data_IF_124406784276
#
_entry.id   IF_124406784276
#
_cell.length_a   1.000
_cell.length_b   1.000
_cell.length_c   1.000
_cell.angle_alpha   90.00
_cell.angle_beta   90.00
_cell.angle_gamma   90.00
#
_symmetry.space_group_name_H-M   'P 1'
#
loop_
_entity.id
_entity.type
_entity.pdbx_description
1 polymer ?
#
# COMPACT_ATOMS: atom_id res chain seq x y z
N UNK A 1 -16.25 -2.81 -12.63
CA UNK A 1 -17.06 -3.88 -11.34
C UNK A 1 -18.44 -2.83 -10.78
N UNK A 2 -19.82 -3.23 -10.10
CA UNK A 2 -20.98 -2.40 -9.31
C UNK A 2 -20.16 -3.08 -7.60
N UNK A 3 -20.12 -2.10 -6.75
CA UNK A 3 -19.67 -1.98 -5.36
C UNK A 3 -20.88 -1.21 -4.93
N UNK A 4 -20.97 -1.73 -3.56
CA UNK A 4 -21.85 -0.86 -2.38
C UNK A 4 -20.70 0.21 -1.57
N UNK A 5 -19.50 -0.24 -1.33
CA UNK A 5 -18.34 0.57 -0.97
C UNK A 5 -17.31 0.36 -1.26
N UNK A 6 -16.36 0.96 -1.09
CA UNK A 6 -14.45 1.08 -1.68
C UNK A 6 -13.86 1.59 -0.14
N UNK A 7 -13.37 0.04 0.12
CA UNK A 7 -12.16 0.57 0.79
C UNK A 7 -11.06 1.11 0.31
N UNK A 8 -10.06 2.42 1.27
CA UNK A 8 -9.71 3.55 0.64
C UNK A 8 -8.29 3.82 1.52
N UNK A 9 -7.03 3.04 1.01
CA UNK A 9 -6.06 2.85 1.98
C UNK A 9 -5.49 4.15 2.17
N UNK A 10 -4.21 4.57 2.81
CA UNK A 10 -3.38 5.87 2.95
C UNK A 10 -2.98 5.97 1.36
N UNK A 11 -3.31 7.12 0.43
CA UNK A 11 -2.48 7.23 -1.05
C UNK A 11 -3.61 6.63 -2.16
N UNK A 12 -4.51 5.21 -1.67
CA UNK A 12 -5.09 4.55 -2.85
C UNK A 12 -6.00 6.01 -3.06
N UNK A 13 -7.09 5.30 -4.87
CA UNK A 13 -7.89 6.67 -5.52
C UNK A 13 -9.28 5.49 -5.81
N UNK A 14 -10.05 6.40 -5.87
CA UNK A 14 -11.20 5.38 -6.90
C UNK A 14 -11.76 6.46 -7.70
N UNK A 15 -12.33 5.90 -8.98
CA UNK A 15 -13.04 6.99 -9.84
C UNK A 15 -14.19 6.17 -9.79
N UNK A 16 -15.16 6.48 -9.32
CA UNK A 16 -16.92 6.02 -9.21
C UNK A 16 -17.85 6.36 -10.16
N UNK A 17 -18.10 5.76 -10.78
CA UNK A 17 -19.67 6.25 -12.00
C UNK A 17 -20.75 6.15 -11.03
N UNK A 18 -22.05 7.24 -10.89
CA UNK A 18 -22.59 7.19 -9.47
C UNK A 18 -23.96 7.08 -10.66
N UNK A 19 -24.79 6.43 -10.49
CA UNK A 19 -25.92 6.84 -10.66
C UNK A 19 -26.94 7.09 -10.12
N UNK A 20 -27.06 9.16 -9.92
CA UNK A 20 -28.05 9.33 -8.62
C UNK A 20 -29.40 9.28 -9.53
N UNK A 21 -30.14 9.06 -8.11
CA UNK A 21 -32.14 9.88 -8.92
C UNK A 21 -31.91 11.08 -7.96
N UNK A 22 -33.00 11.38 -7.86
CA UNK A 22 -33.62 12.75 -7.51
C UNK A 22 -33.64 12.72 -5.84
N UNK A 23 -32.68 13.84 -4.93
CA UNK A 23 -33.08 13.58 -3.63
C UNK A 23 -31.45 14.24 -2.92
N UNK A 24 -31.47 14.15 -1.72
CA UNK A 24 -30.28 14.69 -1.16
C UNK A 24 -29.46 13.32 -0.73
N UNK A 25 -28.16 13.03 -1.35
CA UNK A 25 -27.38 11.82 -0.80
C UNK A 25 -26.03 12.33 -0.41
N UNK A 26 -25.66 11.30 0.32
CA UNK A 26 -24.21 11.50 1.44
C UNK A 26 -22.61 10.46 1.04
N UNK A 27 -21.96 10.96 0.38
CA UNK A 27 -20.59 9.99 1.13
C UNK A 27 -20.35 10.13 2.27
N UNK A 28 -19.61 8.92 2.79
CA UNK A 28 -19.58 8.75 4.50
C UNK A 28 -18.15 7.89 4.18
N UNK A 29 -16.91 8.40 5.21
CA UNK A 29 -16.36 7.01 5.94
C UNK A 29 -16.89 6.73 6.75
N UNK A 30 -16.13 5.23 7.23
CA UNK A 30 -17.24 4.15 7.89
C UNK A 30 -15.80 3.76 8.44
N UNK A 31 -15.61 3.62 9.53
CA UNK A 31 -14.54 3.09 10.11
C UNK A 31 -14.15 1.30 9.81
N UNK A 32 -12.72 0.81 9.08
CA UNK A 32 -12.34 -0.30 9.10
C UNK A 32 -11.52 -1.06 10.29
N UNK A 33 -11.31 -2.45 10.62
CA UNK A 33 -10.43 -2.59 11.13
C UNK A 33 -9.57 -2.83 10.55
N UNK A 34 -7.90 -1.79 10.85
CA UNK A 34 -7.33 -2.23 9.87
C UNK A 34 -5.95 -2.94 10.57
N UNK A 35 -6.42 -3.92 11.86
CA UNK A 35 -5.52 -4.54 12.53
C UNK A 35 -5.17 -3.21 13.61
N UNK A 36 -4.10 -3.96 14.98
CA UNK A 36 -3.31 -2.95 15.82
C UNK A 36 -3.29 -3.69 17.20
N UNK A 37 -2.22 -3.47 17.59
CA UNK A 37 -1.91 -3.57 18.84
C UNK A 37 -2.80 -3.26 20.64
N UNK A 38 -3.88 -3.68 20.69
CA UNK A 38 -5.25 -3.08 21.35
C UNK A 38 -4.62 -3.00 22.89
N UNK A 39 -3.18 -2.47 23.36
CA UNK A 39 -2.60 -2.63 24.31
C UNK A 39 -2.18 -1.10 24.56
N UNK A 40 -1.82 -0.22 23.44
CA UNK A 40 -1.05 0.95 23.79
C UNK A 40 -1.69 2.16 23.68
N UNK A 41 -3.18 1.99 22.90
CA UNK A 41 -3.75 3.50 22.80
C UNK A 41 -5.26 3.29 23.84
N UNK A 42 -4.82 2.93 24.70
CA UNK A 42 -5.95 3.32 25.85
C UNK A 42 -6.33 4.54 25.64
N UNK A 43 -6.95 5.29 24.89
CA UNK A 43 -7.56 6.58 25.18
C UNK A 43 -8.88 7.15 23.70
N UNK A 44 -8.21 6.45 22.59
CA UNK A 44 -8.62 6.75 21.77
C UNK A 44 -9.22 5.63 21.16
N UNK A 45 -10.59 5.68 21.49
CA UNK A 45 -11.89 4.39 21.36
C UNK A 45 -11.36 3.62 20.08
N UNK A 46 -11.33 2.83 19.75
CA UNK A 46 -11.33 1.84 18.66
C UNK A 46 -12.84 1.85 18.39
N UNK A 47 -14.19 2.51 17.74
CA UNK A 47 -14.98 2.41 17.71
C UNK A 47 -15.37 1.17 17.02
N UNK A 48 -16.02 -0.19 17.23
CA UNK A 48 -16.35 -1.26 16.21
C UNK A 48 -16.51 -0.91 15.09
N UNK A 49 -15.85 -1.67 14.02
CA UNK A 49 -15.90 -1.50 12.66
C UNK A 49 -17.61 -1.07 12.37
N UNK A 50 -18.00 -0.17 11.66
CA UNK A 50 -18.96 0.60 10.94
C UNK A 50 -19.86 0.80 11.96
N UNK A 51 -19.28 1.58 13.08
CA UNK A 51 -20.02 2.48 14.83
C UNK A 51 -20.44 3.85 14.10
N UNK A 52 -18.58 4.17 13.44
CA UNK A 52 -18.31 5.44 13.21
C UNK A 52 -18.84 5.80 11.85
N UNK A 53 -19.59 6.57 11.46
CA UNK A 53 -19.66 6.96 9.55
C UNK A 53 -19.76 8.73 9.93
N UNK A 54 -18.60 9.29 9.55
CA UNK A 54 -18.67 10.83 9.18
C UNK A 54 -18.93 10.97 7.52
N UNK A 55 -19.51 12.29 7.83
CA UNK A 55 -20.16 12.25 6.25
C UNK A 55 -19.49 13.29 5.46
N UNK A 56 -18.46 13.08 4.84
CA UNK A 56 -17.31 13.74 3.83
C UNK A 56 -18.20 14.47 3.19
N UNK A 57 -18.96 14.67 1.98
CA UNK A 57 -19.96 15.26 1.28
C UNK A 57 -21.62 15.16 1.14
N UNK A 58 -22.23 16.01 0.51
CA UNK A 58 -23.72 15.69 0.88
C UNK A 58 -23.57 16.42 -0.72
N UNK A 59 -24.72 15.69 -1.63
CA UNK A 59 -25.01 15.96 -3.42
C UNK A 59 -26.41 15.83 -2.90
N UNK A 60 -26.92 17.00 -3.27
CA UNK A 60 -28.41 17.44 -3.66
C UNK A 60 -28.42 17.39 -5.30
N UNK A 61 -29.67 16.18 -5.81
CA UNK A 61 -29.55 16.05 -6.84
C UNK A 61 -31.21 16.54 -7.36
N UNK A 62 -31.26 17.35 -8.44
CA UNK A 62 -32.25 18.15 -8.57
C UNK A 62 -32.26 17.65 -10.11
N UNK A 63 -33.13 18.63 -10.97
CA UNK A 63 -33.82 18.71 -12.31
C UNK A 63 -34.53 17.24 -12.53
N UNK A 64 -34.76 17.20 -14.07
CA UNK A 64 -35.52 16.57 -14.98
C UNK A 64 -34.44 15.80 -15.24
N UNK A 65 -35.01 13.88 -14.74
CA UNK A 65 -33.83 12.89 -15.21
C UNK A 65 -33.55 13.01 -16.38
N UNK A 66 -32.27 12.91 -16.58
CA UNK A 66 -31.50 12.49 -17.92
C UNK A 66 -31.12 11.24 -18.49
N UNK A 67 -30.90 10.67 -20.15
CA UNK A 67 -30.37 9.25 -19.97
C UNK A 67 -29.23 8.96 -19.27
N UNK A 68 -28.65 7.98 -18.91
CA UNK A 68 -28.02 7.64 -17.71
C UNK A 68 -26.81 7.05 -18.74
N UNK A 69 -25.65 7.77 -18.42
CA UNK A 69 -24.07 7.90 -19.58
C UNK A 69 -23.92 6.17 -20.12
N UNK A 70 -23.71 5.87 -21.14
CA UNK A 70 -23.41 5.05 -21.71
C UNK A 70 -21.98 4.05 -20.90
N UNK A 71 -22.03 3.15 -20.46
CA UNK A 71 -20.48 2.88 -19.31
C UNK A 71 -19.49 3.11 -20.37
N UNK A 72 -18.25 3.48 -19.67
CA UNK A 72 -16.81 3.74 -20.29
C UNK A 72 -16.63 1.97 -21.40
N UNK A 73 -16.84 2.22 -22.91
CA UNK A 73 -16.52 1.37 -23.45
C UNK A 73 -14.64 1.40 -23.38
N UNK A 74 -14.12 0.42 -23.18
CA UNK A 74 -12.50 0.52 -22.65
C UNK A 74 -12.26 -0.10 -24.32
N UNK A 75 -11.46 1.68 -24.91
CA UNK A 75 -10.81 1.36 -26.40
C UNK A 75 -9.10 0.25 -26.37
N UNK A 76 -9.12 -0.03 -25.16
CA UNK A 76 -7.79 -1.15 -25.13
C UNK A 76 -7.88 -1.64 -23.98
N UNK A 77 -7.44 -3.00 -24.52
CA UNK A 77 -6.94 -4.06 -23.62
C UNK A 77 -5.93 -3.99 -22.20
N UNK A 78 -6.18 -3.71 -21.14
CA UNK A 78 -5.24 -3.57 -20.13
C UNK A 78 -3.65 -4.45 -20.37
N UNK A 79 -2.49 -4.22 -20.36
CA UNK A 79 -1.78 -5.09 -20.15
C UNK A 79 -1.66 -6.23 -19.67
N UNK A 80 -1.67 -7.73 -18.93
CA UNK A 80 -1.79 -8.43 -17.96
C UNK A 80 -0.65 -9.02 -17.89
N UNK A 81 0.25 -8.78 -16.89
CA UNK A 81 1.45 -9.29 -16.84
C UNK A 81 1.30 -11.16 -16.12
N UNK A 82 0.61 -11.44 -16.42
CA UNK A 82 -0.13 -12.89 -15.75
C UNK A 82 0.53 -13.70 -16.57
N UNK A 83 0.65 -13.38 -17.71
CA UNK A 83 0.87 -14.03 -19.15
C UNK A 83 2.14 -13.81 -19.43
N UNK A 84 3.17 -13.35 -19.08
CA UNK A 84 4.42 -12.95 -19.50
C UNK A 84 5.24 -13.40 -18.61
N UNK A 85 6.45 -13.55 -18.88
CA UNK A 85 7.76 -14.07 -18.13
C UNK A 85 8.33 -13.82 -17.44
N UNK A 86 8.12 -14.02 -16.00
CA UNK A 86 9.16 -13.18 -15.02
C UNK A 86 10.29 -14.11 -14.96
N UNK A 87 11.16 -12.38 -15.07
CA UNK A 87 12.63 -12.82 -14.86
C UNK A 87 13.33 -12.48 -13.45
N UNK A 88 12.55 -12.36 -12.34
CA UNK A 88 12.97 -12.47 -11.12
C UNK A 88 11.78 -12.19 -10.09
N UNK A 89 11.97 -13.13 -8.66
CA UNK A 89 10.73 -13.34 -8.28
C UNK A 89 11.80 -12.76 -6.35
N UNK A 90 11.16 -11.93 -5.99
CA UNK A 90 11.25 -11.19 -4.61
C UNK A 90 10.31 -11.66 -3.51
N UNK A 91 10.88 -11.46 -2.76
CA UNK A 91 10.06 -11.28 -0.84
C UNK A 91 10.76 -10.22 -0.11
N UNK A 92 9.65 -9.12 0.25
CA UNK A 92 9.96 -7.81 0.68
C UNK A 92 9.45 -8.27 2.28
N UNK A 93 9.51 -8.10 3.40
CA UNK A 93 8.71 -8.70 4.83
C UNK A 93 8.72 -7.64 5.34
N UNK A 94 7.49 -6.80 5.64
CA UNK A 94 7.27 -5.58 6.24
C UNK A 94 7.40 -6.01 7.78
N UNK A 95 8.28 -5.49 8.68
CA UNK A 95 7.64 -5.92 10.35
C UNK A 95 7.84 -4.15 10.88
N UNK A 96 7.83 -4.54 12.23
CA UNK A 96 8.06 -3.37 13.30
C UNK A 96 8.75 -4.30 14.59
N UNK A 97 9.61 -3.24 15.21
CA UNK A 97 10.82 -4.23 15.81
C UNK A 97 10.84 -3.18 17.23
N UNK A 98 11.14 -3.49 18.30
CA UNK A 98 11.66 -1.86 19.56
C UNK A 98 13.11 -2.17 19.35
N UNK A 99 12.81 -1.07 19.05
CA UNK A 99 14.28 -0.12 19.24
C UNK A 99 15.33 -0.81 20.61
N UNK A 100 15.79 -1.63 20.65
CA UNK A 100 16.84 -1.91 21.52
C UNK A 100 17.84 -1.18 22.15
N UNK A 101 17.96 0.31 22.67
CA UNK A 101 18.48 0.68 22.69
C UNK A 101 19.63 -0.20 23.46
N UNK A 102 21.16 -0.11 22.40
CA UNK A 102 22.75 -0.36 22.52
C UNK A 102 22.78 -1.53 23.55
N UNK A 103 22.76 -2.97 22.83
CA UNK A 103 23.30 -4.23 22.88
C UNK A 103 24.74 -4.14 22.14
N UNK A 104 25.97 -3.98 22.57
CA UNK A 104 26.92 -4.59 21.92
C UNK A 104 27.17 -5.68 21.51
N UNK A 105 26.87 -5.61 20.04
CA UNK A 105 27.29 -7.07 19.19
C UNK A 105 27.89 -6.39 18.18
N UNK A 106 29.76 -7.35 18.39
CA UNK A 106 30.40 -6.89 17.57
C UNK A 106 30.25 -6.71 16.47
N UNK A 107 30.06 -5.95 15.50
CA UNK A 107 29.76 -5.83 13.60
C UNK A 107 30.07 -4.17 13.85
N UNK A 108 31.56 -4.25 12.62
CA UNK A 108 31.84 -3.03 12.67
C UNK A 108 30.79 -2.34 11.20
N UNK A 109 29.89 -1.51 11.43
CA UNK A 109 29.26 -1.11 10.85
C UNK A 109 28.96 0.27 11.08
N UNK A 110 29.44 1.25 10.43
CA UNK A 110 29.50 2.79 10.88
C UNK A 110 28.34 2.64 10.02
N UNK A 111 27.74 3.68 11.16
CA UNK A 111 26.44 4.53 11.30
C UNK A 111 26.28 5.97 10.74
N UNK A 112 26.17 5.88 9.61
CA UNK A 112 26.69 7.75 8.85
C UNK A 112 25.14 8.16 9.01
N UNK A 113 24.12 8.40 9.64
CA UNK A 113 22.99 8.99 9.29
C UNK A 113 22.75 9.61 11.14
N UNK A 114 22.90 11.27 11.31
CA UNK A 114 22.79 11.72 12.64
C UNK A 114 21.53 12.15 12.95
N UNK A 115 20.33 10.74 12.40
CA UNK A 115 19.42 10.76 13.91
C UNK A 115 19.75 9.95 14.76
N UNK A 116 19.41 10.85 16.11
CA UNK A 116 19.51 10.18 17.66
C UNK A 116 18.57 9.37 17.69
N UNK A 117 18.41 8.59 17.31
CA UNK A 117 17.81 7.43 17.59
C UNK A 117 16.97 7.38 19.05
N UNK A 118 15.73 7.21 19.63
CA UNK A 118 15.47 7.51 21.24
C UNK A 118 15.25 5.93 21.55
N UNK A 119 16.30 5.51 22.36
CA UNK A 119 16.27 4.27 22.62
C UNK A 119 14.79 3.77 23.21
N UNK A 120 14.16 2.59 22.86
CA UNK A 120 12.22 2.62 22.73
C UNK A 120 11.78 2.92 22.04
N UNK A 121 12.18 3.70 20.91
CA UNK A 121 10.79 3.80 19.71
C UNK A 121 10.88 2.47 19.13
N UNK A 122 9.81 2.57 18.84
CA UNK A 122 9.43 1.45 17.50
C UNK A 122 10.03 1.87 16.11
N UNK A 123 10.68 0.95 15.91
CA UNK A 123 11.28 1.33 14.07
C UNK A 123 9.78 0.23 13.12
N UNK A 124 10.22 0.52 12.13
CA UNK A 124 9.46 0.37 10.85
C UNK A 124 10.19 -0.56 9.98
N UNK A 125 10.26 -1.66 9.71
CA UNK A 125 11.54 -2.03 8.88
C UNK A 125 11.00 -3.04 7.58
N UNK A 126 11.83 -2.73 6.60
CA UNK A 126 11.55 -3.69 5.40
C UNK A 126 12.84 -4.61 4.74
N UNK A 127 12.58 -5.95 5.35
CA UNK A 127 13.24 -6.95 5.62
C UNK A 127 14.17 -6.95 6.45
N UNK A 128 14.00 -5.86 7.04
CA UNK A 128 15.04 -6.13 8.98
C UNK A 128 15.69 -5.01 9.00
N UNK A 129 15.47 -4.13 7.76
CA UNK A 129 16.22 -2.64 7.73
C UNK A 129 14.90 -1.46 7.98
N UNK A 130 15.42 -0.48 8.36
CA UNK A 130 15.25 0.87 8.79
C UNK A 130 16.11 1.85 6.93
N UNK A 131 14.89 2.72 7.00
CA UNK A 131 15.67 3.55 5.92
C UNK A 131 16.86 4.18 6.16
N UNK A 132 17.75 4.20 4.61
CA UNK A 132 18.76 4.28 4.59
C UNK A 132 19.10 5.00 3.01
N UNK A 133 18.93 6.49 2.59
CA UNK A 133 18.97 7.29 1.59
C UNK A 133 19.76 6.82 0.71
N UNK A 134 21.57 6.27 1.33
CA UNK A 134 22.90 6.12 0.23
C UNK A 134 22.59 4.68 0.03
N UNK A 135 21.81 3.91 0.65
CA UNK A 135 21.50 2.30 0.56
C UNK A 135 20.28 1.83 -0.59
N UNK A 136 21.01 1.28 -1.61
CA UNK A 136 20.22 0.59 -3.06
C UNK A 136 19.39 -0.52 -2.38
N UNK A 137 18.24 -1.06 -1.96
CA UNK A 137 17.64 -2.51 -0.89
C UNK A 137 17.59 -2.93 -2.31
N UNK A 138 17.41 -2.71 -3.47
CA UNK A 138 16.75 -3.50 -4.41
C UNK A 138 17.38 -2.69 -6.05
N UNK A 139 17.65 -3.78 -6.88
CA UNK A 139 18.55 -3.37 -8.00
C UNK A 139 17.26 -4.04 -9.01
N UNK A 140 16.84 -3.67 -10.07
CA UNK A 140 15.88 -4.59 -11.08
C UNK A 140 16.21 -3.93 -12.43
N UNK A 141 16.18 -5.17 -13.40
CA UNK A 141 16.54 -4.90 -15.20
C UNK A 141 15.70 -4.16 -15.53
N UNK A 142 15.94 -2.99 -16.38
CA UNK A 142 15.24 -2.36 -17.44
C UNK A 142 14.56 -2.79 -18.04
N UNK A 143 12.94 -2.99 -18.16
CA UNK A 143 12.27 -3.64 -19.23
C UNK A 143 12.14 -5.35 -18.61
N UNK A 144 12.73 -5.29 -16.98
CA UNK A 144 12.54 -6.60 -16.47
C UNK A 144 11.11 -6.81 -15.92
N UNK A 145 10.42 -8.31 -15.89
CA UNK A 145 8.72 -8.72 -15.12
C UNK A 145 9.30 -9.16 -13.83
N UNK A 146 9.47 -8.26 -12.62
CA UNK A 146 9.63 -9.02 -11.46
C UNK A 146 8.00 -9.57 -10.37
N UNK A 147 8.13 -10.84 -9.92
CA UNK A 147 6.75 -10.88 -9.08
C UNK A 147 7.61 -10.82 -7.81
N UNK A 148 6.48 -10.02 -6.93
CA UNK A 148 7.23 -9.77 -5.73
C UNK A 148 5.93 -9.95 -4.93
N UNK A 149 6.69 -11.12 -3.64
CA UNK A 149 5.78 -11.19 -2.51
C UNK A 149 5.89 -10.11 -1.07
N UNK A 150 4.70 -9.34 -1.08
CA UNK A 150 4.89 -8.65 -0.23
C UNK A 150 3.81 -9.35 1.29
N UNK A 151 5.31 -9.32 1.72
CA UNK A 151 4.57 -10.19 3.47
C UNK A 151 4.83 -9.19 4.28
N UNK A 152 3.81 -9.30 5.16
CA UNK A 152 3.41 -8.09 6.57
C UNK A 152 3.86 -9.44 7.59
N UNK A 153 4.34 -9.11 9.02
CA UNK A 153 4.79 -9.79 9.89
C UNK A 153 3.94 -8.91 11.32
N UNK A 154 3.58 -7.68 10.86
CA UNK A 154 2.90 -6.87 11.56
C UNK A 154 1.42 -7.10 11.97
N UNK A 155 1.20 -6.93 13.10
CA UNK A 155 -0.43 -6.51 13.82
C UNK A 155 -1.66 -5.93 12.89
N UNK A 156 -0.78 -5.09 12.09
CA UNK A 156 -1.78 -3.89 11.99
C UNK A 156 -1.45 -4.05 9.78
N UNK A 157 -1.75 -3.33 9.13
CA UNK A 157 -2.22 -2.99 7.74
C UNK A 157 -1.00 -2.42 6.83
N UNK A 158 -0.49 -2.52 6.20
CA UNK A 158 1.00 -1.85 5.44
C UNK A 158 0.18 -1.69 4.09
N UNK A 159 -0.59 -0.31 3.63
CA UNK A 159 -0.42 0.04 2.50
C UNK A 159 0.84 0.62 1.42
N UNK A 160 1.58 -0.39 0.90
CA UNK A 160 2.69 -0.47 0.12
C UNK A 160 2.76 0.35 -0.89
N UNK A 161 3.12 1.54 -1.14
CA UNK A 161 3.12 2.28 -2.43
C UNK A 161 5.12 2.50 -2.99
N UNK A 162 4.89 1.99 -4.51
CA UNK A 162 5.84 1.80 -5.36
C UNK A 162 5.85 3.42 -6.33
N UNK A 163 6.70 3.70 -6.16
CA UNK A 163 7.20 5.36 -7.03
C UNK A 163 7.03 4.84 -8.26
N UNK A 164 6.76 5.57 -9.50
CA UNK A 164 6.77 5.52 -11.33
C UNK A 164 6.24 3.74 -11.28
N UNK A 165 6.50 2.92 -10.67
CA UNK A 165 5.67 2.08 -11.67
C UNK A 165 4.37 1.13 -11.09
N UNK A 166 3.64 1.24 -11.62
CA UNK A 166 2.28 0.20 -11.26
C UNK A 166 2.30 -1.02 -10.81
N UNK A 167 2.06 -1.88 -9.89
CA UNK A 167 1.87 -2.89 -9.49
C UNK A 167 0.48 -3.46 -9.94
N UNK A 168 0.57 -4.69 -10.51
CA UNK A 168 -0.73 -5.37 -11.00
C UNK A 168 -0.72 -6.83 -10.34
N UNK A 169 -1.61 -6.64 -9.29
CA UNK A 169 -2.60 -7.74 -8.45
C UNK A 169 -2.57 -8.49 -8.78
N UNK A 170 -2.20 -9.64 -8.21
CA UNK A 170 -2.14 -10.76 -8.35
C UNK A 170 -3.04 -12.11 -7.64
N UNK A 171 -1.90 -12.02 -6.29
CA UNK A 171 -3.22 -12.84 -4.87
C UNK A 171 -2.95 -12.48 -3.46
N UNK A 172 -3.95 -12.10 -2.98
CA UNK A 172 -4.14 -11.69 -1.97
C UNK A 172 -4.18 -12.60 -0.80
N UNK A 173 -3.67 -12.74 0.70
CA UNK A 173 -4.01 -13.96 1.74
C UNK A 173 -3.93 -15.24 0.70
N UNK A 174 -3.73 -15.70 0.17
CA UNK A 174 -3.22 -16.71 -0.82
C UNK A 174 -4.87 -17.31 -1.68
N UNK A 175 -5.69 -16.19 -1.91
CA UNK A 175 -6.37 -16.10 -2.78
C UNK A 175 -6.15 -15.19 -4.51
N UNK A 176 -5.80 -16.06 -5.18
CA UNK A 176 -5.79 -15.33 -6.66
C UNK A 176 -6.79 -14.70 -7.35
N UNK A 177 -6.34 -13.07 -7.78
CA UNK A 177 -7.25 -12.19 -7.84
C UNK A 177 -7.40 -12.24 -9.57
N UNK A 178 -8.43 -12.23 -9.78
CA UNK A 178 -9.03 -12.95 -10.84
C UNK A 178 -9.39 -11.83 -11.90
N UNK A 179 -9.98 -10.64 -11.25
CA UNK A 179 -10.27 -9.39 -12.12
C UNK A 179 -8.68 -9.11 -12.37
N UNK A 180 -8.23 -8.19 -13.53
CA UNK A 180 -7.05 -7.33 -13.62
C UNK A 180 -7.61 -6.50 -12.93
N UNK A 181 -6.41 -6.12 -11.90
CA UNK A 181 -6.05 -4.70 -11.17
C UNK A 181 -4.96 -4.09 -10.86
N UNK A 182 -4.40 -3.05 -11.46
CA UNK A 182 -3.46 -2.17 -11.34
C UNK A 182 -3.45 -1.01 -10.10
N UNK A 183 -2.38 -1.13 -9.21
CA UNK A 183 -2.37 0.07 -8.33
C UNK A 183 -0.83 0.35 -8.19
N UNK A 184 -0.90 1.68 -7.67
CA UNK A 184 0.35 1.99 -7.20
C UNK A 184 0.68 2.07 -5.45
N UNK A 185 -0.57 1.86 -4.92
CA UNK A 185 -0.58 1.58 -3.71
C UNK A 185 -1.19 0.19 -3.13
N UNK A 186 -0.15 -0.46 -3.00
CA UNK A 186 -0.79 -1.78 -2.48
C UNK A 186 -1.62 -1.91 -0.78
N UNK A 187 -2.46 -2.56 -0.31
CA UNK A 187 -2.50 -2.82 1.02
C UNK A 187 -2.43 -4.10 1.40
N UNK A 188 -1.53 -3.94 1.98
CA UNK A 188 -1.10 -5.56 2.80
C UNK A 188 -2.04 -5.84 3.84
N UNK A 189 -2.20 -6.78 4.56
CA UNK A 189 -3.40 -6.69 5.84
C UNK A 189 -2.41 -7.42 6.43
N UNK A 190 -3.01 -7.46 8.11
CA UNK A 190 -1.91 -7.93 9.20
C UNK A 190 -1.52 -8.93 8.77
N UNK A 191 -0.09 -9.72 9.44
CA UNK A 191 -0.22 -11.15 9.08
C UNK A 191 -0.52 -11.73 8.04
N UNK A 192 -0.47 -11.10 7.25
CA UNK A 192 -0.73 -11.84 5.55
C UNK A 192 0.48 -11.28 4.66
N UNK A 193 0.15 -11.74 3.64
CA UNK A 193 1.03 -11.42 2.30
C UNK A 193 0.11 -11.23 1.16
N UNK A 194 0.88 -10.04 0.03
CA UNK A 194 0.30 -10.24 -1.11
C UNK A 194 1.12 -10.32 -2.40
N UNK A 195 1.10 -11.11 -3.46
CA UNK A 195 1.45 -10.84 -4.73
C UNK A 195 1.22 -10.15 -6.00
N UNK A 196 2.01 -9.29 -5.99
CA UNK A 196 1.89 -8.15 -7.19
C UNK A 196 3.23 -8.56 -8.17
N UNK A 197 2.62 -8.24 -9.81
CA UNK A 197 4.30 -8.33 -10.40
C UNK A 197 3.53 -6.61 -11.14
N UNK A 198 5.47 -6.37 -11.19
CA UNK A 198 5.55 -5.41 -11.78
C UNK A 198 6.49 -5.54 -13.26
N UNK A 199 6.34 -4.64 -14.30
CA UNK A 199 7.02 -4.18 -15.46
C UNK A 199 7.61 -2.86 -15.14
N UNK A 200 8.91 -3.18 -15.06
CA UNK A 200 10.29 -2.09 -14.99
C UNK A 200 10.30 -1.44 -16.07
N UNK A 201 9.27 -1.21 -17.03
CA UNK A 201 9.48 -0.32 -18.27
C UNK A 201 9.49 0.90 -18.29
N UNK A 202 10.40 1.29 -19.27
CA UNK A 202 10.07 3.07 -19.46
C UNK A 202 11.27 3.96 -19.05
N UNK A 203 11.78 3.69 -17.51
CA UNK A 203 12.50 4.20 -16.95
C UNK A 203 13.66 3.87 -16.59
N UNK A 204 14.51 4.59 -15.78
CA UNK A 204 15.63 3.71 -15.41
C UNK A 204 16.20 4.83 -14.40
N UNK A 205 16.86 4.78 -13.48
CA UNK A 205 17.36 5.08 -12.04
C UNK A 205 16.74 4.91 -10.81
N UNK A 206 16.76 5.99 -9.80
CA UNK A 206 16.68 5.47 -8.05
C UNK A 206 15.49 6.23 -7.89
N UNK A 207 14.70 5.34 -7.57
CA UNK A 207 13.30 5.94 -6.85
C UNK A 207 13.47 5.13 -5.75
N UNK A 208 11.86 4.75 -4.52
CA UNK A 208 11.66 4.39 -3.45
C UNK A 208 10.68 4.05 -3.33
N UNK A 209 10.37 2.93 -2.58
CA UNK A 209 8.97 2.03 -2.12
C UNK A 209 8.67 1.97 -1.00
N UNK A 210 7.74 2.11 -0.37
CA UNK A 210 7.75 2.49 1.15
C UNK A 210 5.61 2.00 1.51
N UNK A 211 5.90 1.96 3.34
CA UNK A 211 4.33 2.02 3.40
C UNK A 211 3.75 3.82 3.28
N UNK A 212 2.54 3.55 2.83
CA UNK A 212 1.86 4.75 2.98
C UNK A 212 1.20 5.45 4.16
N UNK A 213 1.78 4.96 5.35
CA UNK A 213 1.05 5.34 6.88
C UNK A 213 2.09 6.19 7.16
N UNK A 214 2.29 7.30 7.33
CA UNK A 214 2.65 8.14 7.50
C UNK A 214 4.18 8.39 8.42
N UNK A 215 3.27 7.65 9.90
CA UNK A 215 4.14 7.14 11.38
C UNK A 215 5.03 6.37 10.78
N UNK A 216 4.44 4.91 9.72
CA UNK A 216 5.20 3.80 9.76
C UNK A 216 6.19 4.94 8.63
N UNK A 217 6.27 5.11 7.58
CA UNK A 217 7.68 6.19 7.11
C UNK A 217 8.30 6.59 7.67
N UNK A 218 7.91 7.49 7.98
CA UNK A 218 8.57 8.28 9.33
C UNK A 218 9.55 7.29 10.57
N UNK A 219 9.30 6.29 10.21
CA UNK A 219 9.61 5.77 11.33
C UNK A 219 10.66 4.38 10.62
N UNK A 220 11.01 4.93 9.29
CA UNK A 220 12.10 3.60 8.37
C UNK A 220 11.11 2.75 7.15
N UNK A 221 10.09 2.76 7.47
CA UNK A 221 9.92 1.16 6.67
C UNK A 221 9.56 2.00 5.08
N UNK A 222 10.78 2.30 4.35
CA UNK A 222 11.00 2.87 3.45
C UNK A 222 12.05 1.88 3.06
N UNK A 223 12.76 1.67 1.66
CA UNK A 223 13.68 1.29 1.25
C UNK A 223 13.86 2.33 -0.90
N UNK A 224 14.95 1.87 -1.12
CA UNK A 224 15.92 2.64 -2.25
C UNK A 224 15.37 1.58 -3.47
N UNK A 225 15.09 1.66 -4.71
CA UNK A 225 15.37 0.57 -5.57
C UNK A 225 15.78 1.34 -6.72
N UNK A 226 17.46 0.71 -7.52
CA UNK A 226 17.37 0.75 -8.82
C UNK A 226 17.02 0.50 -9.73
N UNK A 227 16.82 1.16 -11.23
CA UNK A 227 16.48 0.39 -12.26
C UNK A 227 17.42 0.61 -13.39
N UNK A 228 18.47 -0.40 -14.14
CA UNK A 228 19.40 -0.08 -14.79
C UNK A 228 19.31 -1.09 -15.60
#
# INVERSE_FOLDING_TARGET
RTVDDVVLTPGNRADLLVTATAGTWAVRAVAVDRGGMGMMHGRLGSAAPGQTKTTLATFAVNGTPTAALDGFSQQFAPRDLRAEAVTAKRELVFGMTMGMGGGRGMGQGTATSGATRDPGMMEFTINGEVFDPDRVDITAGSGSIEEWTLKNTSPMDHPVHLHVWPMQLIETQGQTVQDLQWQDVVNVPANSNVTVRIAFDNFVGKTVYHCHVLDHEDLGMMGVIEVR
#
